data_IF_294182540868
#
_entry.id   IF_294182540868
#
_cell.length_a   1.000
_cell.length_b   1.000
_cell.length_c   1.000
_cell.angle_alpha   90.00
_cell.angle_beta   90.00
_cell.angle_gamma   90.00
#
_symmetry.space_group_name_H-M   'P 1'
#
loop_
_entity.id
_entity.type
_entity.pdbx_description
1 polymer ?
#
# COMPACT_ATOMS: atom_id res chain seq x y z
N UNK A 1 -74.73 1.69 -4.21
CA UNK A 1 -73.38 1.92 -5.43
C UNK A 1 -72.57 2.50 -4.14
N UNK A 2 -71.44 1.59 -3.59
CA UNK A 2 -70.77 1.66 -2.69
C UNK A 2 -68.97 1.95 -2.65
N UNK A 3 -68.10 2.70 -3.63
CA UNK A 3 -67.75 2.75 -3.60
C UNK A 3 -66.38 2.74 -2.63
N UNK A 4 -65.35 1.64 -3.15
CA UNK A 4 -63.79 1.53 -2.35
C UNK A 4 -63.10 2.51 -2.48
N UNK A 5 -62.93 3.09 -1.56
CA UNK A 5 -61.41 4.17 -1.34
C UNK A 5 -60.49 2.94 -0.53
N UNK A 6 -59.36 2.60 -1.87
CA UNK A 6 -57.97 1.84 -1.15
C UNK A 6 -56.88 2.86 -1.14
N UNK A 7 -56.75 3.22 0.46
CA UNK A 7 -55.76 3.90 0.49
C UNK A 7 -54.32 2.96 0.93
N UNK A 8 -53.57 3.32 -0.10
CA UNK A 8 -52.04 2.91 -0.23
C UNK A 8 -51.55 3.88 0.61
N UNK A 9 -50.87 2.83 1.77
CA UNK A 9 -50.03 2.97 2.65
C UNK A 9 -48.90 3.09 2.12
N UNK A 10 -47.87 4.72 1.29
CA UNK A 10 -46.59 4.58 0.89
C UNK A 10 -45.65 4.17 2.36
N UNK A 11 -45.58 2.61 2.38
CA UNK A 11 -44.10 2.30 3.28
C UNK A 11 -43.04 3.32 2.80
N UNK A 12 -42.50 4.83 4.11
CA UNK A 12 -41.54 5.16 3.61
C UNK A 12 -40.30 4.31 3.69
N UNK A 13 -39.91 3.68 2.52
CA UNK A 13 -38.50 3.32 2.74
C UNK A 13 -37.98 4.19 3.12
N UNK A 14 -37.22 4.27 4.34
CA UNK A 14 -35.85 5.15 4.93
C UNK A 14 -34.90 4.21 4.06
N UNK A 15 -34.70 5.16 2.75
CA UNK A 15 -33.28 4.45 1.97
C UNK A 15 -31.84 4.91 3.08
N UNK A 16 -31.57 3.93 3.60
CA UNK A 16 -29.94 3.74 3.68
C UNK A 16 -29.04 4.85 2.88
N UNK A 17 -28.81 5.97 3.64
CA UNK A 17 -28.10 6.90 2.10
C UNK A 17 -26.66 5.87 2.53
N UNK A 18 -26.60 5.38 1.36
CA UNK A 18 -25.18 5.28 0.98
C UNK A 18 -24.22 6.19 0.84
N UNK A 19 -23.79 6.41 2.25
CA UNK A 19 -22.55 7.38 2.73
C UNK A 19 -21.23 6.94 1.19
N UNK A 20 -21.86 7.49 0.31
CA UNK A 20 -20.15 7.38 -0.64
C UNK A 20 -18.95 7.90 -0.45
N UNK A 21 -18.14 7.32 0.15
CA UNK A 21 -16.88 7.93 0.63
C UNK A 21 -16.16 8.33 -0.60
N UNK A 22 -15.81 9.81 -0.23
CA UNK A 22 -15.14 10.54 -1.40
C UNK A 22 -13.42 10.06 -1.61
N UNK A 23 -13.40 9.64 -2.91
CA UNK A 23 -12.10 9.08 -3.70
C UNK A 23 -11.31 10.11 -3.94
N UNK A 24 -9.80 9.93 -3.65
CA UNK A 24 -9.08 11.36 -4.02
C UNK A 24 -7.88 10.88 -4.79
N UNK A 25 -7.55 11.49 -6.12
CA UNK A 25 -6.25 10.74 -6.75
C UNK A 25 -5.14 11.55 -6.03
N UNK A 26 -3.81 10.56 -6.09
CA UNK A 26 -2.81 11.73 -5.54
C UNK A 26 -1.45 11.00 -6.24
N UNK A 27 -0.81 11.97 -6.55
CA UNK A 27 0.59 11.31 -7.40
C UNK A 27 1.29 10.70 -6.32
N UNK A 28 2.41 9.52 -6.26
CA UNK A 28 3.04 9.32 -5.78
C UNK A 28 4.67 9.47 -6.06
N UNK A 29 5.18 10.23 -5.90
CA UNK A 29 6.48 10.86 -6.31
C UNK A 29 7.42 10.27 -5.43
N UNK A 30 8.20 8.91 -5.58
CA UNK A 30 9.09 8.23 -5.01
C UNK A 30 9.79 7.88 -5.99
N UNK A 31 11.01 7.28 -5.77
CA UNK A 31 12.48 6.77 -6.39
C UNK A 31 13.50 5.47 -5.53
N UNK A 32 13.36 4.66 -6.38
CA UNK A 32 14.71 3.65 -5.42
C UNK A 32 15.65 4.40 -4.59
N UNK A 33 16.20 4.01 -4.15
CA UNK A 33 17.57 4.67 -3.23
C UNK A 33 18.62 4.32 -4.03
N UNK A 34 19.15 4.30 -5.13
CA UNK A 34 20.31 4.09 -6.45
C UNK A 34 21.15 4.79 -5.43
N UNK A 35 22.34 3.66 -4.34
CA UNK A 35 23.14 3.66 -4.01
C UNK A 35 24.60 3.18 -5.30
N UNK A 36 24.90 4.16 -6.09
CA UNK A 36 26.30 4.10 -6.56
C UNK A 36 27.02 3.53 -6.34
N UNK A 37 27.28 1.92 -6.60
CA UNK A 37 28.20 1.33 -6.58
C UNK A 37 29.23 1.47 -7.71
N UNK A 38 30.32 1.99 -7.91
CA UNK A 38 31.02 1.94 -8.91
C UNK A 38 30.67 0.75 -10.43
N UNK A 39 30.23 1.54 -11.10
CA UNK A 39 30.00 0.52 -12.72
C UNK A 39 30.93 -0.58 -12.89
N UNK A 40 30.49 -1.79 -11.87
CA UNK A 40 30.78 -2.82 -13.20
C UNK A 40 29.36 -3.22 -14.21
N UNK A 41 29.73 -3.50 -15.11
CA UNK A 41 28.84 -2.87 -16.82
C UNK A 41 27.71 -4.42 -16.80
N UNK A 42 26.69 -4.08 -16.57
CA UNK A 42 25.78 -5.46 -16.66
C UNK A 42 25.03 -5.72 -15.42
N UNK A 43 24.94 -5.09 -14.49
CA UNK A 43 24.11 -5.10 -13.53
C UNK A 43 23.06 -3.96 -13.78
N UNK A 44 21.48 -5.12 -13.97
CA UNK A 44 19.87 -4.63 -14.28
C UNK A 44 20.05 -3.60 -12.62
N UNK A 45 19.23 -2.47 -13.35
CA UNK A 45 19.14 -1.27 -12.31
C UNK A 45 18.24 -1.79 -11.15
N UNK A 46 18.86 -2.72 -9.76
CA UNK A 46 18.34 -3.10 -9.16
C UNK A 46 17.61 -1.75 -8.28
N UNK A 47 17.56 -0.92 -8.39
CA UNK A 47 16.51 0.16 -8.14
C UNK A 47 15.29 0.94 -8.77
N UNK A 48 14.93 -0.19 -9.98
CA UNK A 48 13.81 0.05 -10.76
C UNK A 48 12.74 0.06 -10.70
N UNK A 49 11.83 0.45 -9.76
CA UNK A 49 10.25 0.20 -9.32
C UNK A 49 9.51 -0.44 -10.80
N UNK A 50 9.61 -1.95 -10.23
CA UNK A 50 9.46 -3.32 -11.35
C UNK A 50 7.50 -3.00 -11.62
N UNK A 51 7.22 -3.12 -10.60
CA UNK A 51 5.41 -3.33 -10.22
C UNK A 51 4.97 -1.99 -9.65
N UNK A 52 3.87 -2.08 -10.05
CA UNK A 52 3.05 -0.93 -9.46
C UNK A 52 2.50 -1.00 -7.68
N UNK A 53 3.47 -0.28 -6.88
CA UNK A 53 3.56 -0.40 -5.25
C UNK A 53 2.39 -0.53 -4.96
N UNK A 54 1.54 -1.03 -3.54
CA UNK A 54 1.09 -0.98 -2.84
C UNK A 54 0.95 0.19 -1.50
N UNK A 55 -0.47 0.96 -1.58
CA UNK A 55 -0.48 1.87 -0.13
C UNK A 55 -1.21 1.73 0.19
N UNK A 56 -0.75 0.87 2.16
CA UNK A 56 -1.45 0.78 2.89
C UNK A 56 -1.61 1.98 4.19
N UNK A 57 -2.97 2.70 4.16
CA UNK A 57 -3.20 3.30 4.81
C UNK A 57 -3.39 3.07 6.67
N UNK A 58 -2.89 3.77 7.54
CA UNK A 58 -3.32 3.61 8.75
C UNK A 58 -4.01 5.08 9.48
N UNK A 59 -4.82 4.86 10.12
CA UNK A 59 -4.89 5.82 11.08
C UNK A 59 -4.87 6.49 12.36
N UNK A 60 -4.17 7.49 12.88
CA UNK A 60 -3.50 7.31 14.28
C UNK A 60 -1.83 7.45 13.51
N UNK A 61 -1.36 7.69 14.84
CA UNK A 61 0.40 7.87 15.03
C UNK A 61 0.91 6.60 15.47
N UNK A 62 2.42 7.02 15.00
CA UNK A 62 3.02 5.73 15.14
C UNK A 62 2.72 3.69 14.66
N UNK A 63 3.20 3.33 15.26
CA UNK A 63 2.67 1.81 15.26
C UNK A 63 1.53 1.29 15.68
N UNK A 64 0.95 2.10 16.78
CA UNK A 64 -0.49 2.01 17.18
C UNK A 64 -1.61 2.03 15.95
N UNK A 65 -1.43 3.09 14.87
CA UNK A 65 -2.15 3.65 13.83
C UNK A 65 -2.84 1.98 13.26
N UNK A 66 -4.23 2.53 13.28
CA UNK A 66 -4.82 1.05 12.99
C UNK A 66 -5.48 1.44 11.00
N UNK A 67 -5.17 -0.14 10.90
CA UNK A 67 -5.23 -0.22 8.92
C UNK A 67 -6.95 0.00 8.95
N UNK A 68 -6.75 1.43 7.50
CA UNK A 68 -7.91 1.77 6.61
C UNK A 68 -8.40 1.12 5.82
N UNK A 69 -7.05 1.19 4.83
CA UNK A 69 -7.56 0.49 3.75
C UNK A 69 -5.89 0.41 2.63
N UNK A 70 -6.05 -0.96 1.72
CA UNK A 70 -4.87 -1.29 0.98
C UNK A 70 -5.30 -0.67 -0.47
N UNK A 71 -4.17 -0.15 -1.67
CA UNK A 71 -4.75 0.15 -3.05
C UNK A 71 -3.36 0.00 -3.36
N UNK A 72 -3.60 -0.92 -4.67
CA UNK A 72 -2.81 -0.17 -5.56
C UNK A 72 -2.45 0.47 -6.38
N UNK A 73 -1.60 1.11 -6.96
CA UNK A 73 -1.06 1.92 -7.72
C UNK A 73 -1.01 2.19 -8.73
N UNK A 74 -1.40 2.91 -9.83
CA UNK A 74 -1.44 2.59 -11.56
C UNK A 74 -0.65 3.45 -11.98
N UNK A 75 0.11 3.30 -12.82
CA UNK A 75 0.54 4.21 -14.16
C UNK A 75 -0.07 4.77 -14.88
N UNK A 76 0.12 6.24 -14.93
CA UNK A 76 -0.57 7.11 -16.01
C UNK A 76 0.63 8.11 -16.59
N UNK A 77 0.69 8.06 -17.96
CA UNK A 77 1.66 9.44 -18.63
C UNK A 77 2.97 9.00 -17.85
N UNK A 78 3.69 7.85 -17.27
CA UNK A 78 4.94 8.06 -17.15
C UNK A 78 4.87 8.28 -15.58
N UNK A 79 4.01 8.34 -15.04
CA UNK A 79 3.51 9.01 -13.60
C UNK A 79 3.01 7.76 -12.49
N UNK A 80 2.87 7.75 -11.52
CA UNK A 80 2.41 6.97 -10.63
C UNK A 80 1.21 7.47 -9.86
N UNK A 81 -0.06 6.90 -9.57
CA UNK A 81 -1.72 7.76 -9.08
C UNK A 81 -2.04 6.49 -7.96
N UNK A 82 -2.25 7.40 -6.90
CA UNK A 82 -2.94 6.29 -6.15
C UNK A 82 -4.45 6.83 -5.66
N UNK A 83 -5.44 6.25 -5.73
CA UNK A 83 -6.78 6.75 -5.48
C UNK A 83 -7.19 5.95 -4.08
N UNK A 84 -7.24 6.63 -3.17
CA UNK A 84 -7.79 6.61 -1.82
C UNK A 84 -8.57 7.47 -0.94
N UNK A 85 -9.57 6.57 -0.41
CA UNK A 85 -10.50 7.57 0.43
C UNK A 85 -10.07 8.61 0.84
N UNK A 86 -10.60 9.94 0.91
CA UNK A 86 -10.57 10.95 1.82
C UNK A 86 -10.70 11.03 3.17
N UNK A 87 -9.50 11.39 4.09
CA UNK A 87 -9.81 11.54 5.52
C UNK A 87 -9.59 13.24 6.02
N UNK A 88 -9.95 13.10 6.88
CA UNK A 88 -10.30 14.88 7.91
C UNK A 88 -9.26 14.37 8.17
N UNK A 89 -8.76 16.08 8.87
CA UNK A 89 -7.38 16.47 9.89
C UNK A 89 -7.74 16.07 11.18
N UNK A 90 -8.50 15.02 11.46
CA UNK A 90 -8.77 14.87 13.01
C UNK A 90 -8.13 14.10 13.20
N UNK A 91 -7.19 13.14 12.90
CA UNK A 91 -6.34 12.22 13.26
C UNK A 91 -4.82 12.42 12.26
N UNK A 92 -3.81 11.81 12.74
CA UNK A 92 -2.26 11.61 11.46
C UNK A 92 -2.68 10.37 10.49
N UNK A 93 -2.37 10.24 9.59
CA UNK A 93 -2.40 8.54 9.07
C UNK A 93 -0.81 8.29 8.44
N UNK A 94 -0.42 7.40 8.87
CA UNK A 94 0.31 6.72 8.26
C UNK A 94 0.46 6.06 7.12
N UNK A 95 0.96 6.04 5.83
CA UNK A 95 1.38 6.06 4.30
C UNK A 95 1.99 5.09 4.04
N UNK A 96 2.33 3.33 4.00
CA UNK A 96 3.14 2.72 3.95
C UNK A 96 3.05 2.67 2.37
N UNK A 97 4.31 2.90 2.18
CA UNK A 97 4.37 2.41 0.19
C UNK A 97 5.38 1.08 0.16
N UNK A 98 4.63 -0.10 -0.71
CA UNK A 98 5.33 -0.94 -0.74
C UNK A 98 5.58 -1.13 -2.31
N UNK A 99 7.23 -1.40 -2.61
CA UNK A 99 7.52 -1.13 -3.93
C UNK A 99 7.81 -2.53 -4.28
N UNK A 100 7.67 -3.02 -5.73
CA UNK A 100 8.13 -4.66 -5.81
C UNK A 100 7.73 -5.61 -4.97
N UNK A 101 6.33 -5.56 -4.04
CA UNK A 101 5.66 -6.60 -3.62
C UNK A 101 6.08 -8.07 -3.94
N UNK A 102 6.71 -9.00 -3.52
CA UNK A 102 6.14 -10.71 -4.13
C UNK A 102 4.88 -11.00 -4.77
N UNK A 103 4.57 -11.72 -5.37
CA UNK A 103 2.95 -12.33 -5.22
C UNK A 103 2.31 -12.51 -4.36
N UNK A 104 3.20 -13.39 -3.33
CA UNK A 104 2.47 -13.84 -1.83
C UNK A 104 3.08 -13.21 -0.69
N UNK A 105 2.47 -13.78 0.46
CA UNK A 105 2.62 -13.40 1.69
C UNK A 105 2.44 -14.49 2.78
N UNK A 106 2.26 -14.54 3.75
CA UNK A 106 2.29 -14.94 4.84
C UNK A 106 1.84 -13.93 6.35
N UNK A 107 0.99 -14.43 7.02
CA UNK A 107 0.54 -13.64 7.93
C UNK A 107 0.65 -14.45 9.33
N UNK A 108 1.50 -13.92 10.37
CA UNK A 108 1.67 -14.37 11.69
C UNK A 108 2.12 -15.87 11.84
N UNK A 109 2.26 -16.43 10.87
CA UNK A 109 2.98 -17.79 10.85
C UNK A 109 3.18 -18.32 9.54
N UNK A 110 4.45 -19.26 8.91
CA UNK A 110 4.80 -19.29 7.65
C UNK A 110 3.95 -20.63 6.75
N UNK A 111 2.75 -20.92 7.48
CA UNK A 111 2.37 -21.74 6.94
C UNK A 111 1.17 -21.48 5.53
N UNK A 112 -0.15 -20.83 6.16
CA UNK A 112 -0.59 -20.06 5.18
C UNK A 112 -0.36 -19.04 4.28
N UNK A 113 0.03 -19.31 2.75
CA UNK A 113 -0.01 -18.28 1.81
C UNK A 113 -1.25 -17.85 1.90
N UNK A 114 -1.09 -16.30 1.50
CA UNK A 114 -2.10 -15.48 0.69
C UNK A 114 -1.32 -14.54 -0.59
N UNK A 115 -2.74 -14.50 -1.49
CA UNK A 115 -1.92 -13.64 -2.91
C UNK A 115 -1.97 -12.25 -2.13
N UNK A 116 -0.67 -11.45 -2.72
CA UNK A 116 -0.83 -10.30 -2.37
C UNK A 116 -1.58 -9.55 -3.19
N UNK A 117 -2.61 -9.20 -2.85
CA UNK A 117 -3.79 -8.38 -3.27
C UNK A 117 -4.79 -8.35 -2.57
N UNK A 118 -5.84 -8.03 -2.47
CA UNK A 118 -6.81 -7.10 -1.90
C UNK A 118 -7.85 -8.43 -1.24
N UNK A 119 -8.15 -9.71 -1.59
CA UNK A 119 -8.58 -10.54 -1.11
C UNK A 119 -7.96 -11.49 0.18
N UNK A 120 -6.37 -11.09 -0.45
CA UNK A 120 -5.37 -11.09 0.73
C UNK A 120 -5.51 -10.63 1.12
N UNK A 121 -5.17 -9.48 1.69
CA UNK A 121 -5.59 -8.47 2.88
C UNK A 121 -6.59 -8.41 3.21
N UNK A 122 -7.84 -8.91 3.14
CA UNK A 122 -9.11 -8.45 3.26
C UNK A 122 -9.14 -9.98 4.46
N UNK A 123 -8.48 -10.91 4.16
CA UNK A 123 -8.51 -12.18 4.81
C UNK A 123 -7.66 -12.24 6.06
N UNK A 124 -6.60 -10.77 6.23
CA UNK A 124 -5.97 -10.69 7.51
C UNK A 124 -5.93 -9.67 7.82
N UNK A 125 -6.06 -8.30 7.38
CA UNK A 125 -6.18 -7.49 7.96
C UNK A 125 -7.74 -6.93 8.07
N UNK A 126 -8.05 -6.50 9.25
CA UNK A 126 -8.90 -5.59 10.32
C UNK A 126 -8.61 -4.38 9.88
N UNK A 127 -9.72 -3.87 9.30
CA UNK A 127 -10.09 -2.29 9.24
C UNK A 127 -10.47 -1.65 10.93
N UNK A 128 -9.72 -0.77 11.67
CA UNK A 128 -9.93 0.27 12.30
C UNK A 128 -9.22 -0.92 13.33
N UNK A 129 -8.82 -2.34 13.25
CA UNK A 129 -8.21 -3.00 14.49
C UNK A 129 -6.91 -3.60 14.15
N UNK A 130 -6.32 -4.07 13.00
CA UNK A 130 -4.98 -4.47 12.77
C UNK A 130 -4.15 -3.14 12.85
N UNK A 131 -3.23 -3.48 13.71
CA UNK A 131 -2.63 -1.79 13.76
C UNK A 131 -1.14 -2.28 12.67
N UNK A 132 -0.68 -0.96 12.79
CA UNK A 132 0.65 -0.92 11.59
C UNK A 132 2.08 -2.23 12.41
N UNK A 133 2.35 -2.13 13.57
CA UNK A 133 3.26 -3.20 14.00
C UNK A 133 2.95 -4.15 14.33
N UNK A 134 1.48 -4.71 14.19
CA UNK A 134 0.64 -6.07 13.62
C UNK A 134 1.33 -5.96 12.34
N UNK A 135 1.07 -5.81 11.14
CA UNK A 135 1.76 -5.24 9.96
C UNK A 135 2.99 -5.68 9.98
N UNK A 136 3.39 -4.93 10.11
CA UNK A 136 4.77 -4.88 10.03
C UNK A 136 5.56 -6.20 10.82
N UNK A 137 4.95 -6.78 11.67
CA UNK A 137 5.58 -8.04 12.44
C UNK A 137 5.23 -9.30 11.44
N UNK A 138 3.90 -9.31 11.59
CA UNK A 138 3.41 -10.78 10.79
C UNK A 138 3.14 -10.67 9.76
N UNK A 139 3.42 -9.44 8.76
CA UNK A 139 3.42 -9.73 7.28
C UNK A 139 4.59 -10.05 7.19
N UNK A 140 4.83 -11.57 6.33
CA UNK A 140 5.75 -11.93 5.83
C UNK A 140 6.46 -12.61 4.69
N UNK A 141 7.06 -12.43 4.06
CA UNK A 141 7.28 -12.87 2.45
C UNK A 141 8.19 -14.09 2.63
N UNK A 142 8.13 -15.05 1.77
CA UNK A 142 8.70 -16.00 1.23
C UNK A 142 10.42 -16.10 1.49
N UNK A 143 11.16 -16.53 2.14
CA UNK A 143 12.32 -16.61 2.31
C UNK A 143 13.04 -16.33 0.64
N UNK A 144 13.42 -15.38 0.45
CA UNK A 144 14.38 -15.36 -0.62
C UNK A 144 15.30 -16.63 -0.90
N UNK A 145 15.63 -17.34 -1.68
CA UNK A 145 16.09 -18.18 -2.03
C UNK A 145 17.72 -17.63 -2.72
N UNK A 146 18.42 -18.19 -1.94
CA UNK A 146 19.79 -17.61 -1.84
C UNK A 146 20.51 -18.88 -3.13
N UNK A 147 20.58 -18.53 -3.69
CA UNK A 147 21.26 -19.15 -5.26
C UNK A 147 22.65 -19.56 -4.88
N UNK A 148 22.83 -20.84 -4.97
CA UNK A 148 23.95 -21.98 -4.47
C UNK A 148 25.25 -20.99 -5.01
N UNK A 149 25.84 -20.43 -5.41
CA UNK A 149 26.62 -19.27 -6.79
C UNK A 149 26.85 -18.03 -6.66
N UNK A 150 25.95 -16.95 -6.07
CA UNK A 150 25.61 -15.95 -6.26
C UNK A 150 25.75 -15.35 -4.86
N UNK A 151 26.77 -14.30 -4.83
CA UNK A 151 26.85 -13.20 -3.58
C UNK A 151 25.97 -12.58 -3.26
N UNK A 152 24.69 -12.32 -4.27
CA UNK A 152 23.88 -10.96 -4.55
C UNK A 152 22.49 -11.57 -4.97
N UNK A 153 21.96 -11.62 -3.95
CA UNK A 153 20.38 -12.17 -4.65
C UNK A 153 20.18 -11.14 -5.38
N UNK A 154 18.98 -11.77 -6.50
CA UNK A 154 18.62 -10.65 -7.67
C UNK A 154 19.56 -10.20 -8.76
N UNK A 155 20.87 -10.17 -8.54
CA UNK A 155 21.84 -10.04 -9.98
C UNK A 155 21.47 -10.82 -10.34
N UNK A 156 20.80 -10.52 -12.01
CA UNK A 156 21.16 -10.97 -13.33
C UNK A 156 19.51 -11.99 -13.54
N UNK A 157 19.13 -12.00 -12.15
CA UNK A 157 17.94 -12.89 -12.80
C UNK A 157 16.43 -12.10 -13.39
N UNK A 158 16.71 -10.89 -13.50
CA UNK A 158 15.50 -10.22 -13.66
C UNK A 158 14.55 -9.84 -12.35
N UNK A 159 14.71 -9.98 -11.61
CA UNK A 159 13.87 -9.91 -10.40
C UNK A 159 14.58 -8.44 -9.47
N UNK A 160 13.21 -7.88 -9.68
CA UNK A 160 13.57 -6.67 -8.17
C UNK A 160 13.35 -6.58 -6.86
N UNK A 161 13.69 -5.74 -6.51
CA UNK A 161 14.17 -5.64 -4.75
C UNK A 161 12.85 -5.24 -3.99
N UNK A 162 12.29 -5.50 -3.47
CA UNK A 162 11.12 -5.20 -2.29
C UNK A 162 11.82 -3.74 -2.20
N UNK A 163 11.09 -2.52 -1.74
CA UNK A 163 10.61 -1.61 -1.12
C UNK A 163 10.26 -1.11 -0.64
N UNK A 164 10.62 -0.51 0.34
CA UNK A 164 9.42 0.57 1.14
C UNK A 164 9.73 2.04 2.01
N UNK A 165 8.31 2.74 1.72
CA UNK A 165 8.63 4.17 2.45
C UNK A 165 7.42 3.92 3.56
N UNK A 166 7.27 4.61 4.78
CA UNK A 166 6.36 5.28 5.63
C UNK A 166 6.56 6.22 5.77
N UNK A 167 5.42 7.14 5.34
CA UNK A 167 4.92 8.70 5.08
C UNK A 167 4.22 8.96 6.25
N UNK A 168 4.10 9.73 7.11
CA UNK A 168 3.01 11.03 8.01
C UNK A 168 2.22 11.64 7.46
N UNK A 169 1.06 12.03 7.15
CA UNK A 169 0.58 12.92 6.73
C UNK A 169 -0.75 13.47 7.59
N UNK A 170 -0.99 14.63 7.84
CA UNK A 170 -2.32 14.98 8.60
C UNK A 170 -3.66 14.84 8.18
N UNK A 171 -4.04 14.52 6.78
CA UNK A 171 -5.44 14.40 6.17
C UNK A 171 -4.59 13.73 4.89
N UNK A 172 -6.23 12.89 3.91
CA UNK A 172 -5.88 12.69 3.33
C UNK A 172 -6.88 13.37 1.94
N UNK A 173 -6.74 14.26 1.40
CA UNK A 173 -7.33 15.25 0.13
C UNK A 173 -6.68 15.44 -1.08
N UNK A 174 -7.17 16.04 -2.16
CA UNK A 174 -6.73 16.63 -3.08
C UNK A 174 -5.46 17.41 -2.92
N UNK A 175 -4.93 18.06 -1.73
CA UNK A 175 -4.19 18.71 -1.12
C UNK A 175 -2.78 18.61 -1.03
N UNK A 176 -3.02 16.68 -0.64
CA UNK A 176 -1.97 15.96 0.58
C UNK A 176 -0.85 15.78 -1.04
N UNK A 177 0.36 15.48 -0.65
CA UNK A 177 1.16 15.26 -1.41
C UNK A 177 2.26 13.72 -0.60
N UNK A 178 2.12 13.10 -1.89
CA UNK A 178 3.33 12.03 -1.59
C UNK A 178 4.71 12.02 -1.79
N UNK A 179 4.81 13.31 -1.14
CA UNK A 179 6.76 13.46 -1.96
C UNK A 179 7.43 14.00 -0.65
N UNK A 180 8.75 14.22 -0.43
CA UNK A 180 9.40 14.84 0.85
C UNK A 180 8.92 16.48 0.43
N UNK A 181 9.49 16.92 2.32
CA UNK A 181 8.89 18.36 2.16
C UNK A 181 9.13 19.42 1.12
N UNK A 182 10.49 19.45 0.92
CA UNK A 182 10.96 20.24 -0.36
C UNK A 182 10.91 19.75 -1.06
N UNK A 183 9.96 19.16 -1.58
CA UNK A 183 8.88 18.58 -3.22
C UNK A 183 9.99 17.80 -3.86
N UNK A 184 10.74 17.06 -2.72
CA UNK A 184 12.19 15.75 -3.81
C UNK A 184 11.22 14.60 -3.80
N UNK A 185 11.32 13.53 -4.62
CA UNK A 185 10.91 12.03 -4.43
C UNK A 185 11.26 11.67 -3.28
N UNK A 186 10.51 10.80 -2.11
CA UNK A 186 10.88 9.72 -1.70
C UNK A 186 11.59 9.12 -1.76
N UNK A 187 12.44 8.40 -1.20
CA UNK A 187 13.71 7.57 -1.28
C UNK A 187 13.39 5.92 -0.33
N UNK A 188 12.84 5.63 -1.50
CA UNK A 188 12.51 3.63 -0.93
C UNK A 188 13.62 3.43 -0.46
N UNK A 189 13.28 3.20 0.65
CA UNK A 189 14.66 1.63 0.84
C UNK A 189 14.34 0.24 1.44
N UNK A 190 15.02 -0.36 0.33
CA UNK A 190 15.73 -1.82 0.32
C UNK A 190 14.97 -2.51 1.32
N UNK A 191 13.83 -3.80 1.50
CA UNK A 191 13.79 -4.24 2.16
C UNK A 191 15.04 -5.36 2.77
N UNK A 192 16.55 -5.34 1.61
CA UNK A 192 17.72 -6.07 2.44
C UNK A 192 18.57 -5.38 2.55
N UNK A 193 19.18 -5.67 3.66
CA UNK A 193 20.09 -5.48 4.32
C UNK A 193 20.99 -6.19 3.98
N UNK A 194 22.45 -6.03 3.63
CA UNK A 194 23.67 -7.01 3.33
C UNK A 194 24.19 -7.27 4.79
N UNK A 195 24.08 -8.61 5.24
CA UNK A 195 25.03 -8.41 6.42
C UNK A 195 26.62 -9.02 5.90
N UNK A 196 27.22 -8.11 5.95
CA UNK A 196 28.50 -8.56 5.73
C UNK A 196 29.78 -9.11 7.16
#
# INVERSE_FOLDING_TARGET
LSGCEHEFALSEQVGEEEVFSEKVQLEIFARANSYHLPSTKGLMDEGTVGKNPWMFVFKGEGPNATFVEAVQAFELAGKRYVILTKQSNDSKYQLLILANSPDRFYYGDAVTEYGFDETGFSAQLMQGLTTLADFCTNMLTAPLAVPSVSVIPYSGNGQVIPMSYLLEVDKIDHTTKIENTDGTPLMLTRAIAKMV
#
